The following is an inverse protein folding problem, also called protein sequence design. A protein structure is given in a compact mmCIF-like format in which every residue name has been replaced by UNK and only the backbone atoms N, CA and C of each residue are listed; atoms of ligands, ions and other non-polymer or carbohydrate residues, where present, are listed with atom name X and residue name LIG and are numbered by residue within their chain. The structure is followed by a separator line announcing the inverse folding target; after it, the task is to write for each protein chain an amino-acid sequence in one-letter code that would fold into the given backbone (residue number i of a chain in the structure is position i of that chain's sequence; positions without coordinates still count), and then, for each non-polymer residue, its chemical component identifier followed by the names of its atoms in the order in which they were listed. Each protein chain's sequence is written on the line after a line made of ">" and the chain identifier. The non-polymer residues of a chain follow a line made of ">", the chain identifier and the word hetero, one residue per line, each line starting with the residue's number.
data_IF_886531112326
#
_entry.id   IF_886531112326
#
_cell.length_a   1.000
_cell.length_b   1.000
_cell.length_c   1.000
_cell.angle_alpha   90.00
_cell.angle_beta   90.00
_cell.angle_gamma   90.00
#
_symmetry.space_group_name_H-M   'P 1'
#
loop_
_entity.id
_entity.type
_entity.pdbx_description
1 polymer ?
#
# COMPACT_ATOMS: atom_id res chain seq x y z
N UNK A 1 -21.05 25.07 5.90
CA UNK A 1 -19.62 24.99 5.13
C UNK A 1 -19.03 26.45 4.94
N UNK A 2 -17.64 26.55 6.32
CA UNK A 2 -17.50 27.61 6.05
C UNK A 2 -17.09 28.43 4.81
N UNK A 3 -16.94 29.57 4.60
CA UNK A 3 -16.23 30.53 3.48
C UNK A 3 -14.58 30.05 3.32
N UNK A 4 -14.45 29.60 2.64
CA UNK A 4 -13.36 29.00 2.41
C UNK A 4 -12.41 30.47 2.28
N UNK A 5 -11.26 30.97 3.11
CA UNK A 5 -10.63 32.59 2.84
C UNK A 5 -9.94 32.08 1.61
N UNK A 6 -9.97 33.08 0.30
CA UNK A 6 -8.99 33.13 -0.64
C UNK A 6 -7.44 33.12 -0.16
N UNK A 7 -6.57 31.96 -0.76
CA UNK A 7 -4.88 31.88 -0.51
C UNK A 7 -4.48 33.28 -0.28
N UNK A 8 -5.16 33.94 -0.97
CA UNK A 8 -4.11 35.91 -0.83
C UNK A 8 -4.38 36.42 0.70
N UNK A 9 -5.53 36.30 1.37
CA UNK A 9 -6.36 36.52 2.02
C UNK A 9 -6.06 35.96 3.85
N UNK A 10 -5.07 34.80 3.89
CA UNK A 10 -4.96 34.17 4.42
C UNK A 10 -3.68 34.63 5.32
N UNK A 11 -3.76 34.27 7.08
CA UNK A 11 -2.47 34.86 7.49
C UNK A 11 -1.69 33.70 7.61
N UNK A 12 -0.37 33.51 8.01
CA UNK A 12 0.63 32.88 8.18
C UNK A 12 0.34 31.39 8.55
N UNK A 13 -0.10 32.21 9.78
CA UNK A 13 -0.92 30.25 10.26
C UNK A 13 -1.50 29.89 10.10
N UNK A 14 -2.70 29.89 9.21
CA UNK A 14 -3.45 29.56 8.56
C UNK A 14 -2.89 28.95 7.56
N UNK A 15 -1.85 29.16 6.14
CA UNK A 15 -1.01 28.24 5.85
C UNK A 15 -0.49 27.57 6.21
N UNK A 16 0.20 27.69 7.66
CA UNK A 16 0.92 26.53 8.43
C UNK A 16 0.61 25.37 8.08
N UNK A 17 -0.82 25.70 8.95
CA UNK A 17 -2.15 24.36 9.49
C UNK A 17 -2.55 23.93 8.16
N UNK A 18 -2.90 24.70 7.04
CA UNK A 18 -3.33 24.39 5.90
C UNK A 18 -2.32 22.99 5.29
N UNK A 19 -0.97 23.33 5.18
CA UNK A 19 0.50 22.38 4.76
C UNK A 19 0.59 21.65 5.86
N UNK A 20 0.25 21.54 7.34
CA UNK A 20 0.59 20.59 7.94
C UNK A 20 -0.82 19.71 7.79
N UNK A 21 -1.90 19.92 7.32
CA UNK A 21 -2.92 19.00 7.25
C UNK A 21 -2.51 18.03 5.53
N UNK A 22 -2.02 19.33 4.68
CA UNK A 22 -1.55 18.28 3.21
C UNK A 22 -0.85 17.44 3.48
N UNK A 23 0.59 17.77 4.27
CA UNK A 23 1.18 16.96 5.05
C UNK A 23 0.90 15.76 5.34
N UNK A 24 0.28 15.63 6.49
CA UNK A 24 -0.36 13.96 7.27
C UNK A 24 -1.50 13.68 6.73
N UNK A 25 -2.21 14.30 5.26
CA UNK A 25 -2.40 13.37 3.76
C UNK A 25 -1.50 12.46 3.33
N UNK A 26 -0.60 13.07 2.69
CA UNK A 26 0.81 12.30 1.77
C UNK A 26 1.42 11.42 3.18
N UNK A 27 1.60 11.78 4.51
CA UNK A 27 2.20 10.57 5.12
C UNK A 27 1.44 9.75 5.62
N UNK A 28 -0.27 9.98 5.30
CA UNK A 28 -1.24 8.86 5.79
C UNK A 28 -0.90 7.79 4.95
N UNK A 29 -0.73 8.85 3.67
CA UNK A 29 -0.95 7.81 2.42
C UNK A 29 0.30 6.92 2.12
N UNK A 30 0.92 7.36 2.88
CA UNK A 30 2.61 6.46 2.54
C UNK A 30 2.39 5.21 3.50
N UNK A 31 1.59 6.12 4.96
CA UNK A 31 1.57 4.31 5.75
C UNK A 31 1.03 3.46 4.82
N UNK A 32 -0.27 3.63 4.79
CA UNK A 32 -1.37 3.03 3.79
C UNK A 32 -0.52 2.31 2.82
N UNK A 33 0.19 3.12 1.91
CA UNK A 33 0.92 2.53 0.43
C UNK A 33 2.12 1.33 1.49
N UNK A 34 3.12 1.46 2.62
CA UNK A 34 3.84 0.57 2.96
C UNK A 34 3.20 -0.34 3.30
N UNK A 35 2.17 -0.58 4.15
CA UNK A 35 1.67 -1.87 4.85
C UNK A 35 0.75 -2.69 4.00
N UNK A 36 0.25 -1.94 2.13
CA UNK A 36 -0.49 -2.63 1.60
C UNK A 36 0.70 -3.50 0.35
N UNK A 37 2.40 -3.04 0.22
CA UNK A 37 3.11 -3.63 0.08
C UNK A 37 3.83 -4.64 0.86
N UNK A 38 4.36 -4.02 1.86
CA UNK A 38 4.13 -5.83 3.05
C UNK A 38 3.17 -6.91 2.70
N UNK A 39 1.72 -6.55 2.84
CA UNK A 39 1.18 -7.43 2.54
C UNK A 39 1.27 -8.34 1.00
N UNK A 40 1.38 -7.32 0.23
CA UNK A 40 1.68 -8.45 -0.77
C UNK A 40 2.80 -8.96 -1.19
N UNK A 41 4.15 -8.94 -0.38
CA UNK A 41 5.50 -9.15 0.21
C UNK A 41 5.07 -10.83 0.72
N UNK A 42 4.17 -10.76 1.55
CA UNK A 42 4.21 -12.05 3.01
C UNK A 42 3.23 -12.43 1.87
N UNK A 43 2.13 -12.11 1.07
CA UNK A 43 1.30 -13.07 0.58
C UNK A 43 2.18 -14.05 -0.54
N UNK A 44 2.92 -13.35 -1.13
CA UNK A 44 3.54 -13.92 -2.37
C UNK A 44 4.62 -15.16 -2.07
N UNK A 45 5.80 -14.58 -0.60
CA UNK A 45 6.41 -15.19 0.14
C UNK A 45 5.12 -16.52 0.21
N UNK A 46 4.23 -16.42 0.70
CA UNK A 46 3.45 -17.59 1.63
C UNK A 46 2.97 -18.39 0.31
N UNK A 47 2.56 -18.24 -1.10
CA UNK A 47 2.12 -18.20 -2.20
C UNK A 47 3.05 -19.62 -2.94
N UNK A 48 4.86 -19.07 -2.73
CA UNK A 48 5.65 -19.33 -3.38
C UNK A 48 6.05 -20.71 -2.61
N UNK A 49 5.69 -20.27 -1.14
CA UNK A 49 6.15 -21.71 -0.32
C UNK A 49 4.85 -22.71 -0.98
N UNK A 50 3.77 -22.37 -1.32
CA UNK A 50 2.80 -23.20 -1.42
C UNK A 50 3.32 -24.04 -2.58
N UNK A 51 3.33 -22.93 -3.62
CA UNK A 51 3.29 -23.60 -5.12
C UNK A 51 4.56 -24.78 -5.03
N UNK A 52 6.13 -24.38 -4.44
CA UNK A 52 7.17 -24.94 -4.04
C UNK A 52 6.61 -26.63 -3.62
N UNK A 53 5.67 -26.32 -2.43
CA UNK A 53 6.02 -28.08 -1.79
C UNK A 53 4.89 -28.71 -2.64
N UNK A 54 3.67 -28.09 -3.04
CA UNK A 54 2.80 -28.96 -4.52
C UNK A 54 4.21 -29.22 -5.54
N UNK A 55 4.89 -28.53 -6.09
CA UNK A 55 5.47 -28.58 -7.31
C UNK A 55 6.40 -29.70 -7.13
N UNK A 56 7.00 -29.90 -5.37
CA UNK A 56 7.79 -31.39 -5.31
C UNK A 56 7.10 -32.49 -5.04
N UNK A 57 5.69 -31.92 -4.50
CA UNK A 57 4.88 -33.19 -3.98
C UNK A 57 4.61 -33.91 -5.60
N UNK A 58 4.06 -33.20 -6.33
CA UNK A 58 3.56 -33.42 -7.70
C UNK A 58 4.58 -34.22 -8.31
N UNK A 59 6.52 -34.08 -8.00
CA UNK A 59 6.94 -34.59 -8.58
C UNK A 59 7.73 -35.76 -8.40
N UNK A 60 7.31 -35.69 -6.91
CA UNK A 60 7.83 -37.33 -6.22
C UNK A 60 6.46 -38.42 -6.70
N UNK A 61 5.39 -37.93 -6.97
CA UNK A 61 4.30 -38.56 -7.12
C UNK A 61 4.20 -39.11 -7.76
N UNK A 62 4.95 -38.66 -8.92
CA UNK A 62 4.69 -39.29 -10.72
C UNK A 62 6.09 -40.08 -10.39
N UNK A 63 6.92 -40.05 -9.60
CA UNK A 63 8.35 -41.18 -9.94
C UNK A 63 8.06 -42.11 -9.04
N UNK A 64 7.22 -42.33 -8.26
CA UNK A 64 6.38 -43.47 -7.63
C UNK A 64 5.79 -44.47 -8.18
N UNK A 65 6.06 -45.81 -8.36
CA UNK A 65 5.55 -46.64 -9.02
C UNK A 65 4.10 -46.71 -9.20
N UNK A 66 3.29 -46.11 -8.12
CA UNK A 66 1.96 -46.86 -8.05
C UNK A 66 0.76 -45.99 -8.86
N UNK A 67 1.37 -45.92 -10.30
CA UNK A 67 0.04 -45.50 -11.46
C UNK A 67 0.59 -46.78 -12.17
N UNK A 68 -0.69 -47.53 -12.26
CA UNK A 68 -0.66 -48.86 -13.19
C UNK A 68 -0.30 -48.44 -14.69
N UNK A 69 -0.10 -46.91 -14.85
CA UNK A 69 0.21 -46.69 -16.42
C UNK A 69 1.30 -45.71 -16.11
N UNK A 70 2.93 -45.94 -16.90
CA UNK A 70 3.64 -45.34 -16.45
C UNK A 70 3.37 -43.80 -17.67
N UNK A 71 2.56 -43.08 -16.93
CA UNK A 71 2.28 -41.86 -17.75
C UNK A 71 3.29 -40.99 -17.41
N UNK A 72 4.44 -40.75 -18.54
CA UNK A 72 4.72 -39.33 -19.04
C UNK A 72 4.10 -38.02 -18.32
N UNK A 73 2.87 -38.02 -18.59
CA UNK A 73 2.15 -36.66 -18.95
C UNK A 73 2.30 -36.03 -17.12
N UNK A 74 1.80 -37.07 -16.20
CA UNK A 74 1.76 -37.05 -14.97
C UNK A 74 3.43 -36.03 -14.42
N UNK A 75 4.69 -36.56 -14.83
CA UNK A 75 6.03 -36.00 -14.97
C UNK A 75 5.77 -34.59 -16.19
N UNK A 76 4.98 -34.63 -17.00
CA UNK A 76 5.32 -33.55 -17.90
C UNK A 76 4.61 -32.38 -17.38
N UNK A 77 3.39 -32.51 -16.79
CA UNK A 77 2.75 -31.68 -15.73
C UNK A 77 3.23 -30.90 -14.78
N UNK A 78 3.87 -32.25 -14.03
CA UNK A 78 4.67 -31.72 -12.69
C UNK A 78 5.51 -30.23 -13.25
N UNK A 79 6.63 -30.86 -14.32
CA UNK A 79 7.76 -30.05 -14.93
C UNK A 79 7.12 -28.82 -15.61
N UNK A 80 6.28 -28.41 -15.94
CA UNK A 80 5.40 -27.66 -16.72
C UNK A 80 4.90 -26.50 -15.32
N UNK A 81 4.25 -27.15 -14.37
CA UNK A 81 4.29 -26.68 -12.99
C UNK A 81 5.49 -25.71 -12.33
N UNK A 82 6.24 -26.76 -11.78
CA UNK A 82 7.48 -26.36 -11.69
C UNK A 82 8.55 -24.98 -12.45
N UNK A 83 8.34 -24.71 -13.46
CA UNK A 83 8.83 -23.89 -14.61
C UNK A 83 8.20 -22.49 -14.69
N UNK A 84 6.95 -22.98 -14.17
CA UNK A 84 5.77 -21.87 -14.22
C UNK A 84 5.88 -21.27 -12.78
N UNK A 85 5.86 -22.36 -11.65
CA UNK A 85 6.21 -21.80 -10.14
C UNK A 85 7.76 -20.53 -10.17
N UNK A 86 9.03 -20.58 -10.88
CA UNK A 86 10.05 -20.18 -11.18
C UNK A 86 9.80 -19.10 -12.06
N UNK A 87 9.09 -18.77 -13.01
CA UNK A 87 8.73 -17.65 -13.77
C UNK A 87 8.23 -16.84 -12.94
N UNK A 88 7.06 -17.02 -12.45
CA UNK A 88 6.31 -16.21 -11.54
C UNK A 88 6.89 -15.78 -10.48
N UNK A 89 7.74 -16.55 -9.65
CA UNK A 89 8.73 -16.26 -8.82
C UNK A 89 9.80 -15.04 -9.05
N UNK A 90 10.27 -15.08 -10.24
CA UNK A 90 11.16 -14.45 -10.82
C UNK A 90 10.44 -13.04 -11.17
N UNK A 91 9.55 -13.13 -11.96
CA UNK A 91 8.83 -11.87 -12.42
C UNK A 91 8.37 -11.40 -10.84
N UNK A 92 7.74 -11.73 -9.69
CA UNK A 92 7.31 -11.44 -8.46
C UNK A 92 8.55 -10.25 -7.74
N UNK A 93 9.78 -10.88 -7.88
CA UNK A 93 11.23 -10.66 -7.31
C UNK A 93 11.78 -9.19 -8.04
N UNK A 94 11.11 -9.14 -9.22
CA UNK A 94 11.51 -7.76 -9.83
C UNK A 94 10.42 -6.20 -9.18
N UNK A 95 9.47 -7.12 -8.74
CA UNK A 95 8.79 -6.08 -8.32
C UNK A 95 8.94 -4.88 -7.21
N UNK A 96 10.23 -5.68 -6.51
CA UNK A 96 10.60 -4.92 -4.92
C UNK A 96 9.81 -4.60 -4.03
N UNK A 97 8.35 -5.64 -3.78
CA UNK A 97 7.57 -4.86 -3.21
C UNK A 97 8.41 -4.55 -1.44
N UNK A 98 9.13 -5.18 -0.69
CA UNK A 98 9.70 -4.87 0.28
C UNK A 98 10.52 -3.77 0.33
N UNK A 99 10.98 -3.68 -0.64
CA UNK A 99 12.17 -2.72 -1.12
C UNK A 99 11.22 -1.28 -0.77
N UNK A 100 10.02 -1.47 -1.95
CA UNK A 100 9.73 -0.29 -2.10
C UNK A 100 8.01 0.31 -0.74
N UNK A 101 8.08 -0.87 -0.04
CA UNK A 101 7.87 -0.52 1.11
C UNK A 101 8.16 0.18 2.60
N UNK A 102 9.37 -0.16 2.40
CA UNK A 102 10.63 0.21 3.51
C UNK A 102 11.05 1.73 3.03
N UNK A 103 10.62 1.67 1.70
CA UNK A 103 11.11 3.30 1.13
C UNK A 103 9.79 4.44 1.43
N UNK A 104 8.35 3.93 1.32
CA UNK A 104 7.75 4.35 1.53
C UNK A 104 7.64 4.99 3.26
N UNK A 105 8.25 3.87 4.01
CA UNK A 105 8.35 4.05 5.94
C UNK A 105 9.29 4.84 5.89
N UNK A 106 10.37 4.64 5.58
CA UNK A 106 11.17 6.06 5.64
C UNK A 106 10.96 7.53 5.36
N UNK A 107 10.21 7.81 4.36
CA UNK A 107 9.87 9.03 3.94
C UNK A 107 8.39 9.47 4.98
N UNK A 108 7.45 8.68 5.15
CA UNK A 108 6.59 9.19 6.33
C UNK A 108 7.01 9.52 7.76
N UNK A 109 8.66 9.18 7.97
CA UNK A 109 9.18 9.48 9.09
C UNK A 109 9.63 10.47 8.89
N UNK A 110 9.91 10.95 7.50
CA UNK A 110 10.62 12.41 7.30
C UNK A 110 9.65 13.64 6.99
N UNK A 111 8.34 12.95 6.59
CA UNK A 111 7.11 13.55 6.21
C UNK A 111 6.57 14.07 8.53
N UNK A 112 6.91 13.19 8.88
CA UNK A 112 6.57 13.39 10.12
C UNK A 112 7.35 14.20 10.91
N UNK A 113 8.96 14.57 10.73
CA UNK A 113 9.50 15.46 10.99
C UNK A 113 9.22 17.40 10.45
N UNK A 114 8.88 16.68 9.46
CA UNK A 114 8.49 18.49 8.40
C UNK A 114 6.79 18.64 9.28
N UNK A 115 6.16 18.17 9.54
CA UNK A 115 4.94 18.36 10.72
C UNK A 115 5.34 18.74 11.64
N UNK A 116 6.03 18.32 12.51
CA UNK A 116 6.66 18.51 14.06
C UNK A 116 7.70 19.88 13.58
N UNK A 117 8.28 20.24 12.87
CA UNK A 117 8.83 21.50 12.25
C UNK A 117 8.00 23.03 11.78
N UNK A 118 6.65 22.62 11.30
CA UNK A 118 5.36 23.16 10.92
C UNK A 118 4.93 23.82 12.69
N UNK A 119 4.63 22.63 13.44
CA UNK A 119 4.02 22.75 14.78
C UNK A 119 4.92 23.63 15.60
N UNK A 120 5.97 23.43 15.98
CA UNK A 120 7.06 24.12 16.36
C UNK A 120 6.96 25.45 15.92
N UNK A 121 6.87 25.79 14.95
CA UNK A 121 6.61 27.56 14.47
C UNK A 121 5.40 27.87 15.08
N UNK A 122 4.44 27.41 15.01
CA UNK A 122 2.78 27.72 15.86
C UNK A 122 3.21 27.76 16.94
N UNK A 123 3.76 27.00 17.96
CA UNK A 123 3.99 26.90 19.30
C UNK A 123 4.72 28.09 20.25
N UNK A 124 5.73 28.58 19.35
CA UNK A 124 6.73 29.39 19.84
C UNK A 124 5.98 30.61 19.64
N UNK A 125 5.01 30.93 19.35
CA UNK A 125 4.04 31.97 19.58
C UNK A 125 4.20 32.49 20.62
N UNK A 126 4.11 31.42 21.75
CA UNK A 126 3.73 31.68 23.35
C UNK A 126 4.47 32.66 24.05
N UNK A 127 5.94 32.90 23.88
CA UNK A 127 6.81 33.31 24.89
C UNK A 127 7.47 34.61 24.02
N UNK A 128 7.06 35.89 24.21
CA UNK A 128 8.08 36.70 24.45
C UNK A 128 8.08 38.13 23.22
N UNK A 129 7.92 38.17 22.17
CA UNK A 129 8.65 39.79 20.99
C UNK A 129 7.34 40.33 20.88
N UNK A 130 7.60 41.35 19.95
CA UNK A 130 6.46 42.51 19.70
C UNK A 130 5.95 41.90 18.34
N UNK A 131 4.75 42.19 18.08
CA UNK A 131 4.02 41.73 16.84
C UNK A 131 4.51 41.47 15.60
N UNK A 132 5.38 42.94 15.35
CA UNK A 132 5.55 43.17 13.79
C UNK A 132 7.05 42.07 12.99
N UNK A 133 7.68 42.05 14.06
CA UNK A 133 9.03 41.04 13.37
C UNK A 133 8.62 39.49 13.15
N UNK A 134 7.66 39.26 13.99
CA UNK A 134 6.83 37.71 14.42
C UNK A 134 6.65 36.79 13.33
N UNK A 135 5.72 37.80 12.10
CA UNK A 135 5.14 36.81 11.03
C UNK A 135 6.51 37.18 9.81
N UNK A 136 7.29 38.01 9.91
CA UNK A 136 8.51 38.06 8.85
C UNK A 136 9.09 36.38 9.06
N UNK A 137 9.61 36.88 10.58
CA UNK A 137 10.42 35.20 10.68
C UNK A 137 10.07 33.87 10.73
N UNK A 138 8.72 33.88 11.14
CA UNK A 138 7.12 33.04 10.61
C UNK A 138 7.53 32.49 9.56
N UNK A 139 7.17 33.67 8.80
CA UNK A 139 7.60 32.88 6.89
C UNK A 139 8.36 32.69 6.41
N UNK A 140 9.99 33.34 7.01
CA UNK A 140 11.39 32.98 6.55
C UNK A 140 11.46 31.39 7.33
N UNK A 141 10.98 31.11 8.26
CA UNK A 141 10.93 30.01 9.02
C UNK A 141 10.50 28.86 7.52
N UNK A 142 9.22 28.92 7.77
CA UNK A 142 8.32 28.35 6.59
C UNK A 142 8.67 28.13 5.34
N UNK A 143 9.23 29.06 4.38
CA UNK A 143 9.78 28.87 3.61
C UNK A 143 11.28 28.06 3.56
N UNK A 144 12.04 27.94 4.30
CA UNK A 144 13.15 27.01 4.55
C UNK A 144 12.46 25.79 4.39
N UNK A 145 11.30 25.25 5.30
CA UNK A 145 11.09 23.87 5.91
C UNK A 145 10.09 23.63 4.68
N UNK A 146 9.53 24.38 3.40
CA UNK A 146 8.77 24.11 2.39
C UNK A 146 9.52 24.11 1.11
N UNK A 147 11.20 24.24 1.11
CA UNK A 147 11.90 24.30 0.38
C UNK A 147 12.12 22.68 0.09
N UNK A 148 12.54 22.55 1.32
CA UNK A 148 13.38 21.43 2.11
C UNK A 148 12.08 19.60 1.65
N UNK A 149 10.85 20.38 2.23
CA UNK A 149 9.82 19.51 1.89
C UNK A 149 9.81 19.09 0.44
N UNK A 150 9.89 19.89 -0.29
CA UNK A 150 9.55 19.77 -2.07
C UNK A 150 10.75 19.26 -2.33
N UNK A 151 12.19 19.35 -2.12
CA UNK A 151 13.27 18.45 -2.31
C UNK A 151 13.10 16.59 -1.82
N UNK A 152 12.40 16.65 -0.82
CA UNK A 152 12.03 15.17 -0.52
C UNK A 152 11.07 14.54 -1.41
N UNK A 153 10.07 15.56 -1.58
CA UNK A 153 9.37 14.29 -2.56
C UNK A 153 9.81 14.10 -4.31
N UNK A 154 10.93 14.93 -4.69
CA UNK A 154 11.29 14.60 -5.50
C UNK A 154 11.68 13.22 -5.63
N UNK A 155 12.88 12.18 -4.33
CA UNK A 155 13.50 11.35 -4.14
C UNK A 155 12.45 9.88 -4.60
N UNK A 156 11.12 10.17 -4.23
CA UNK A 156 10.14 8.79 -3.76
C UNK A 156 9.17 8.73 -4.65
N UNK A 157 9.23 7.62 -5.20
CA UNK A 157 7.76 7.37 -5.57
C UNK A 157 6.01 7.54 -5.30
N UNK A 158 5.21 7.88 -6.29
CA UNK A 158 3.99 8.38 -5.12
C UNK A 158 3.18 7.28 -5.54
N UNK A 159 2.26 7.36 -4.00
CA UNK A 159 1.59 7.05 -3.63
C UNK A 159 0.49 6.65 -4.83
N UNK A 160 -0.31 5.58 -4.46
CA UNK A 160 -1.57 4.96 -5.12
C UNK A 160 -2.83 5.91 -5.18
N UNK A 161 -3.50 6.62 -5.87
CA UNK A 161 -4.97 7.31 -5.73
C UNK A 161 -5.54 6.48 -4.60
N UNK A 162 -5.53 4.93 -4.34
CA UNK A 162 -6.58 4.48 -3.75
C UNK A 162 -5.91 5.32 -2.09
N UNK A 163 -4.60 4.74 -2.20
CA UNK A 163 -3.88 4.97 -0.75
C UNK A 163 -4.56 6.34 -0.30
N UNK A 164 -3.90 7.46 -1.24
CA UNK A 164 -4.83 9.05 -1.03
C UNK A 164 -5.77 8.97 -0.88
N UNK A 165 -6.72 8.50 -1.32
CA UNK A 165 -8.39 8.60 -1.09
C UNK A 165 -8.60 8.01 0.55
N UNK A 166 -7.96 6.38 0.60
CA UNK A 166 -8.86 6.18 2.26
C UNK A 166 -7.63 7.11 3.15
N UNK A 167 -6.50 7.75 3.16
CA UNK A 167 -5.72 8.74 3.96
C UNK A 167 -6.68 9.40 4.28
N UNK A 168 -7.09 10.20 3.50
CA UNK A 168 -7.81 11.43 3.40
C UNK A 168 -9.32 11.36 3.80
N UNK A 169 -10.36 10.44 3.39
CA UNK A 169 -11.06 9.65 4.29
C UNK A 169 -10.58 9.55 5.90
N UNK A 170 -9.78 8.82 5.69
CA UNK A 170 -9.52 8.67 7.55
C UNK A 170 -9.06 10.18 8.26
N UNK A 171 -8.47 11.19 8.04
CA UNK A 171 -8.31 12.27 8.80
C UNK A 171 -9.18 13.30 8.57
N UNK A 172 -9.89 12.94 7.54
CA UNK A 172 -11.40 13.91 7.27
C UNK A 172 -12.26 13.67 8.71
N UNK A 173 -12.49 11.78 8.48
CA UNK A 173 -13.31 11.18 9.92
C UNK A 173 -12.70 11.68 11.08
N UNK A 174 -11.35 11.76 11.37
CA UNK A 174 -10.94 11.94 12.67
C UNK A 174 -11.01 13.64 13.14
N UNK A 175 -11.41 13.96 11.97
CA UNK A 175 -11.54 15.79 13.21
C UNK A 175 -13.31 15.51 12.64
N UNK A 176 -13.86 14.98 12.28
CA UNK A 176 -15.42 15.14 12.21
C UNK A 176 -15.97 14.02 13.17
N UNK A 177 -15.46 13.39 14.27
CA UNK A 177 -15.85 12.54 15.04
C UNK A 177 -16.84 12.53 16.18
N UNK A 178 -17.36 14.42 15.94
CA UNK A 178 -18.92 14.70 16.72
C UNK A 178 -20.13 14.68 15.93
N UNK A 179 -19.36 14.62 14.71
CA UNK A 179 -21.10 14.44 13.63
C UNK A 179 -21.16 13.44 13.08
N UNK A 180 -20.37 12.54 13.18
CA UNK A 180 -21.15 10.91 12.79
C UNK A 180 -21.89 9.82 13.38
N UNK A 181 -22.71 10.54 13.76
CA UNK A 181 -23.87 9.37 14.37
C UNK A 181 -25.02 9.37 13.58
N UNK A 182 -25.30 9.51 12.26
CA UNK A 182 -26.47 9.44 11.28
C UNK A 182 -26.10 7.72 11.05
N UNK A 183 -27.49 7.78 10.99
CA UNK A 183 -27.82 5.94 10.15
C UNK A 183 -27.29 5.92 8.92
N UNK A 184 -26.37 5.58 8.44
CA UNK A 184 -25.91 5.47 7.02
C UNK A 184 -26.80 4.07 6.70
N UNK A 185 -27.57 4.58 5.36
CA UNK A 185 -28.13 3.22 5.04
C UNK A 185 -26.58 2.57 4.62
N UNK A 186 -27.71 1.19 4.38
CA UNK A 186 -26.61 0.01 4.22
C UNK A 186 -26.32 -0.39 2.85
N UNK A 187 -26.55 0.20 1.90
CA UNK A 187 -26.01 0.53 0.58
C UNK A 187 -24.47 1.27 0.47
N UNK A 188 -25.17 2.16 1.17
CA UNK A 188 -24.11 3.57 1.26
C UNK A 188 -22.70 2.42 2.02
N UNK A 189 -22.60 1.87 3.28
CA UNK A 189 -21.94 1.33 3.62
C UNK A 189 -21.25 0.29 2.59
N UNK A 190 -21.90 -0.54 1.76
CA UNK A 190 -21.56 -1.53 0.83
C UNK A 190 -20.64 -1.02 -0.07
N UNK A 191 -21.05 0.45 -0.43
CA UNK A 191 -20.45 1.04 -1.56
C UNK A 191 -19.17 1.47 -1.05
N UNK A 192 -19.19 2.04 0.57
CA UNK A 192 -17.53 2.44 1.25
C UNK A 192 -16.34 1.65 1.22
N UNK A 193 -17.08 0.35 1.65
CA UNK A 193 -16.62 -1.01 1.50
C UNK A 193 -16.06 -2.00 0.59
N UNK A 194 -16.71 -1.71 -0.54
CA UNK A 194 -15.86 -1.54 -1.93
C UNK A 194 -14.90 -0.85 -2.45
N UNK A 195 -14.99 0.88 -1.90
CA UNK A 195 -14.51 1.65 -2.21
C UNK A 195 -12.85 1.53 -1.33
N UNK A 196 -12.74 0.88 -0.58
CA UNK A 196 -11.22 0.71 0.28
C UNK A 196 -11.03 -0.98 -0.04
N UNK A 197 -11.86 -1.58 -1.01
CA UNK A 197 -11.34 -2.82 -1.56
C UNK A 197 -9.85 -2.68 -2.40
N UNK A 198 -8.98 -3.44 -2.22
CA UNK A 198 -7.79 -3.07 -2.97
C UNK A 198 -8.13 -4.25 -4.60
N UNK A 199 -8.34 -3.20 -5.67
CA UNK A 199 -8.66 -4.28 -6.35
C UNK A 199 -7.18 -3.58 -7.68
N UNK A 200 -6.21 -3.38 -6.84
CA UNK A 200 -5.04 -3.26 -7.58
C UNK A 200 -4.36 -4.86 -8.90
N UNK A 201 -3.80 -4.70 -9.91
CA UNK A 201 -3.76 -5.87 -10.67
C UNK A 201 -2.62 -6.78 -9.68
N UNK A 202 -2.25 -6.13 -8.79
CA UNK A 202 -0.92 -6.51 -8.18
C UNK A 202 -2.00 -8.12 -7.39
N UNK A 203 -2.65 -7.21 -6.90
CA UNK A 203 -4.02 -8.03 -6.01
C UNK A 203 -4.74 -9.12 -6.29
N UNK A 204 -4.99 -8.57 -7.97
CA UNK A 204 -5.99 -9.60 -8.25
C UNK A 204 -5.29 -10.84 -8.63
N UNK A 205 -4.03 -10.49 -8.96
CA UNK A 205 -2.80 -11.56 -9.89
C UNK A 205 -2.31 -11.98 -8.84
N UNK A 206 -2.32 -11.88 -7.07
CA UNK A 206 -1.85 -12.42 -6.28
C UNK A 206 -3.16 -13.91 -5.84
N UNK A 207 -4.36 -13.28 -6.24
CA UNK A 207 -5.93 -14.20 -5.86
C UNK A 207 -6.00 -15.39 -6.94
N UNK A 208 -5.76 -14.40 -7.94
CA UNK A 208 -5.52 -16.14 -9.36
C UNK A 208 -4.79 -16.80 -9.09
N UNK A 209 -3.65 -16.64 -7.99
CA UNK A 209 -3.00 -18.19 -8.22
C UNK A 209 -3.21 -19.29 -7.63
N UNK A 210 -4.37 -18.72 -6.50
CA UNK A 210 -5.19 -19.76 -5.63
C UNK A 210 -6.09 -20.96 -6.79
N UNK A 211 -6.99 -20.25 -7.51
CA UNK A 211 -7.70 -21.38 -9.00
C UNK A 211 -6.80 -22.09 -9.84
N UNK A 212 -5.58 -21.16 -10.34
CA UNK A 212 -4.72 -22.19 -10.88
C UNK A 212 -3.78 -23.28 -10.28
N UNK A 213 -3.40 -23.43 -8.90
CA UNK A 213 -3.02 -24.27 -7.92
C UNK A 213 -4.13 -25.53 -7.91
N UNK A 214 -5.24 -24.99 -7.39
CA UNK A 214 -6.20 -25.92 -7.30
C UNK A 214 -6.54 -26.90 -8.77
N UNK A 215 -6.72 -26.05 -9.99
CA UNK A 215 -6.65 -26.57 -11.64
C UNK A 215 -5.29 -27.21 -11.88
N UNK A 216 -4.71 -27.20 -11.94
CA UNK A 216 -3.28 -27.82 -11.92
C UNK A 216 -3.09 -29.65 -10.75
N UNK A 217 -3.38 -29.41 -9.17
CA UNK A 217 -4.01 -30.37 -8.35
C UNK A 217 -5.00 -31.55 -9.04
N UNK A 218 -6.13 -30.63 -9.36
CA UNK A 218 -6.91 -31.90 -10.09
C UNK A 218 -6.74 -32.06 -11.34
N UNK A 219 -6.55 -31.45 -12.46
CA UNK A 219 -5.40 -32.05 -13.90
C UNK A 219 -4.68 -33.02 -13.47
N UNK A 220 -4.07 -33.18 -11.85
CA UNK A 220 -2.89 -34.41 -12.17
C UNK A 220 -3.82 -35.54 -11.38
N UNK A 221 -4.61 -35.11 -10.99
CA UNK A 221 -5.39 -36.22 -10.33
C UNK A 221 -6.17 -36.75 -11.20
N UNK A 222 -6.90 -35.99 -12.27
CA UNK A 222 -7.16 -36.55 -13.55
C UNK A 222 -6.54 -37.34 -14.31
N UNK A 223 -5.63 -37.16 -14.69
CA UNK A 223 -4.36 -37.91 -15.29
C UNK A 223 -3.44 -38.99 -15.09
N UNK A 224 -3.44 -39.22 -13.13
CA UNK A 224 -3.42 -40.19 -12.32
C UNK A 224 -4.28 -41.40 -12.64
N UNK A 225 -5.59 -40.72 -12.74
CA UNK A 225 -7.10 -41.61 -12.48
C UNK A 225 -7.29 -42.30 -14.00
N UNK A 226 -7.35 -41.23 -15.03
CA UNK A 226 -7.71 -41.80 -16.16
C UNK A 226 -6.59 -42.31 -17.15
N UNK A 227 -5.47 -42.43 -16.49
CA UNK A 227 -4.54 -42.71 -16.83
C UNK A 227 -4.07 -42.60 -18.56
N UNK A 228 -4.38 -41.17 -18.44
CA UNK A 228 -3.79 -40.29 -20.02
C UNK A 228 -2.18 -40.29 -20.29
#
# INVERSE_FOLDING_TARGET
>A
MGDKIKPRDRKIDDEIENKIFSIDVVRTARIKASGRLYRYSESWDFLFLIMNVVSVALLITSLLPLSINESKSGLMLSAFFSLYTMIVQYFCSTLNYNERALKYHYHQLELENFILKLKNILLCEKTRRPYNDMDFEKFQQYKIILEKYQISLQGYENHSDLDYRIARKQIERYNKKDEIKKNIKWHVKLAEWLSYKDFTIDNIFIYFQIPIIILIILAYIWVAVVGL
#
